data_IF_627436359804
#
_entry.id   IF_627436359804
#
_cell.length_a   1.000
_cell.length_b   1.000
_cell.length_c   1.000
_cell.angle_alpha   90.00
_cell.angle_beta   90.00
_cell.angle_gamma   90.00
#
_symmetry.space_group_name_H-M   'P 1'
#
loop_
_entity.id
_entity.type
_entity.pdbx_description
1 polymer ?
#
# COMPACT_ATOMS: atom_id res chain seq x y z
N UNK A 1 -19.87 19.83 22.03
CA UNK A 1 -19.40 18.34 21.63
C UNK A 1 -18.08 18.51 20.90
N UNK A 2 -17.08 18.29 22.50
CA UNK A 2 -15.50 18.53 22.00
C UNK A 2 -15.06 17.07 21.23
N UNK A 3 -14.30 17.51 19.56
CA UNK A 3 -14.01 16.80 18.81
C UNK A 3 -12.86 16.17 19.93
N UNK A 4 -12.71 15.24 20.70
CA UNK A 4 -11.69 14.35 21.43
C UNK A 4 -11.24 13.13 20.45
N UNK A 5 -9.97 13.63 19.75
CA UNK A 5 -9.13 12.11 19.19
C UNK A 5 -8.98 11.98 17.93
N UNK A 6 -9.49 12.93 16.89
CA UNK A 6 -9.79 12.99 15.28
C UNK A 6 -8.22 12.74 14.63
N UNK A 7 -7.88 11.96 14.31
CA UNK A 7 -6.31 11.98 13.34
C UNK A 7 -6.42 13.30 12.02
N UNK A 8 -5.96 14.17 11.94
CA UNK A 8 -6.21 15.12 10.96
C UNK A 8 -5.25 14.72 10.11
N UNK A 9 -4.88 14.57 8.42
CA UNK A 9 -3.76 14.72 7.89
C UNK A 9 -3.39 16.15 7.33
N UNK A 10 -2.20 16.73 7.55
CA UNK A 10 -1.97 18.48 7.48
C UNK A 10 -1.33 19.06 5.74
N UNK A 11 -1.18 17.36 5.44
CA UNK A 11 -0.43 17.91 3.64
C UNK A 11 -0.13 16.56 2.90
N UNK A 12 -0.82 16.99 1.56
CA UNK A 12 -1.30 15.77 0.62
C UNK A 12 0.43 15.55 0.07
N UNK A 13 0.89 14.30 -0.40
CA UNK A 13 1.78 14.21 -0.34
C UNK A 13 1.69 12.57 -2.05
N UNK A 14 2.24 12.61 -2.43
CA UNK A 14 2.40 11.50 -3.52
C UNK A 14 3.93 11.22 -3.71
N UNK A 15 4.38 9.42 -3.84
CA UNK A 15 5.16 8.70 -3.80
C UNK A 15 4.95 8.04 -5.76
N UNK A 16 6.45 7.71 -5.99
CA UNK A 16 6.25 7.01 -7.21
C UNK A 16 7.51 5.53 -6.79
N UNK A 17 7.50 4.83 -6.43
CA UNK A 17 8.25 4.08 -6.43
C UNK A 17 8.79 3.23 -7.79
N UNK A 18 9.85 2.74 -7.97
CA UNK A 18 10.16 2.16 -9.07
C UNK A 18 11.36 0.71 -8.76
N UNK A 19 10.76 -0.11 -9.46
CA UNK A 19 11.83 -1.45 -8.94
C UNK A 19 11.59 -1.97 -9.96
N UNK A 20 13.29 -1.61 -10.57
CA UNK A 20 13.77 -2.33 -11.70
C UNK A 20 15.04 -3.29 -11.73
N UNK A 21 15.23 -4.52 -12.35
CA UNK A 21 16.87 -5.16 -12.47
C UNK A 21 17.44 -4.22 -13.83
N UNK A 22 18.88 -4.89 -13.71
CA UNK A 22 19.75 -3.08 -14.59
C UNK A 22 19.57 -3.45 -15.70
N UNK A 23 19.04 -4.43 -16.50
CA UNK A 23 18.29 -4.33 -17.82
C UNK A 23 17.40 -4.19 -18.49
N UNK A 24 16.27 -3.40 -17.21
CA UNK A 24 14.51 -3.17 -17.27
C UNK A 24 13.92 -4.61 -17.60
N UNK A 25 13.87 -5.27 -17.78
CA UNK A 25 13.50 -6.67 -18.48
C UNK A 25 12.13 -6.91 -17.38
N UNK A 26 12.83 -6.50 -15.56
CA UNK A 26 11.79 -6.46 -14.95
C UNK A 26 11.89 -4.95 -14.84
N UNK A 27 10.48 -4.01 -14.96
CA UNK A 27 9.94 -3.13 -14.09
C UNK A 27 8.86 -2.89 -13.73
N UNK A 28 8.79 -2.80 -12.71
CA UNK A 28 7.40 -2.54 -11.94
C UNK A 28 7.45 -0.99 -11.16
N UNK A 29 6.20 0.28 -11.32
CA UNK A 29 6.28 1.12 -10.46
C UNK A 29 5.12 1.05 -10.45
N UNK A 30 5.26 1.28 -8.80
CA UNK A 30 4.39 1.77 -7.59
C UNK A 30 3.73 3.34 -7.82
N UNK A 31 2.61 3.41 -8.05
CA UNK A 31 2.10 4.83 -7.52
C UNK A 31 1.48 4.79 -6.20
N UNK A 32 1.55 5.83 -5.34
CA UNK A 32 1.77 5.76 -4.36
C UNK A 32 0.87 7.20 -3.90
N UNK A 33 -0.78 7.06 -3.72
CA UNK A 33 -0.97 8.18 -3.30
C UNK A 33 -1.53 8.38 -1.81
N UNK A 34 -0.26 8.70 -0.71
CA UNK A 34 -0.58 9.05 0.18
C UNK A 34 -1.86 9.48 1.32
N UNK A 35 -3.12 9.77 0.65
CA UNK A 35 -4.49 10.84 1.30
C UNK A 35 -5.24 10.69 0.00
N UNK A 36 -6.11 10.67 0.57
CA UNK A 36 -7.39 10.87 -0.25
C UNK A 36 -8.69 11.61 0.65
N UNK A 37 -8.51 11.16 2.12
CA UNK A 37 -9.38 11.73 3.15
C UNK A 37 -9.14 11.58 4.72
N UNK A 38 -9.23 12.04 5.39
CA UNK A 38 -9.58 12.03 7.13
C UNK A 38 -10.99 11.92 7.11
N UNK A 39 -11.51 10.17 7.65
CA UNK A 39 -13.24 10.23 7.32
C UNK A 39 -12.95 9.81 9.49
N UNK A 40 -13.64 10.77 9.73
CA UNK A 40 -14.29 10.98 11.18
C UNK A 40 -15.64 9.98 11.41
N UNK A 41 -15.30 8.70 11.79
CA UNK A 41 -16.93 8.58 12.32
C UNK A 41 -16.64 8.07 14.01
N UNK A 42 -17.49 8.66 14.33
CA UNK A 42 -18.24 8.57 15.99
C UNK A 42 -16.64 8.18 17.04
N UNK A 43 -15.93 9.76 16.99
CA UNK A 43 -15.07 9.96 18.01
C UNK A 43 -13.37 9.32 17.84
N UNK A 44 -13.42 8.71 16.48
CA UNK A 44 -12.45 8.77 15.59
C UNK A 44 -12.14 8.58 14.37
N UNK A 45 -10.69 9.00 13.51
CA UNK A 45 -10.06 9.84 12.59
C UNK A 45 -9.47 8.44 12.04
N UNK A 46 -9.43 8.43 10.73
CA UNK A 46 -8.17 7.34 9.71
C UNK A 46 -8.19 8.21 8.86
N UNK A 47 -7.06 8.46 8.56
CA UNK A 47 -6.38 8.55 6.98
C UNK A 47 -6.62 7.36 6.44
N UNK A 48 -6.62 7.58 4.57
CA UNK A 48 -6.91 6.65 3.64
C UNK A 48 -5.81 6.90 2.63
N UNK A 49 -4.94 5.82 2.36
CA UNK A 49 -4.03 5.51 1.32
C UNK A 49 -4.43 4.94 0.17
N UNK A 50 -3.79 4.85 -1.00
CA UNK A 50 -4.19 4.33 -2.56
C UNK A 50 -2.63 3.95 -3.06
N UNK A 51 -3.24 2.66 -3.66
CA UNK A 51 -1.85 2.24 -3.98
C UNK A 51 -2.36 2.31 -5.55
N UNK A 52 -1.74 1.75 -6.20
CA UNK A 52 -1.54 1.90 -8.19
C UNK A 52 -0.27 0.81 -8.15
N UNK A 53 -0.32 -0.21 -8.84
CA UNK A 53 0.99 -0.98 -9.64
C UNK A 53 0.44 -0.39 -11.40
N UNK A 54 1.58 -0.65 -12.02
CA UNK A 54 1.81 -0.46 -13.35
C UNK A 54 3.07 -1.15 -14.06
N UNK A 55 2.67 -2.74 -14.41
CA UNK A 55 4.24 -3.35 -14.99
C UNK A 55 4.71 -2.34 -16.29
N UNK A 56 5.74 -1.45 -16.27
CA UNK A 56 6.50 -0.86 -17.24
C UNK A 56 7.53 -1.16 -17.97
N UNK A 57 7.90 -2.39 -17.35
CA UNK A 57 9.03 -3.68 -18.11
C UNK A 57 8.27 -4.08 -19.63
N UNK A 58 9.03 -5.45 -19.94
CA UNK A 58 8.59 -6.06 -20.70
C UNK A 58 8.18 -7.56 -21.10
N UNK A 59 8.47 -7.85 -19.53
CA UNK A 59 7.85 -9.19 -18.92
C UNK A 59 6.54 -9.32 -18.19
N UNK A 60 5.65 -10.27 -18.44
CA UNK A 60 4.49 -10.37 -17.46
C UNK A 60 4.62 -10.94 -16.56
N UNK A 61 4.56 -10.25 -15.07
CA UNK A 61 4.45 -10.73 -14.05
C UNK A 61 3.25 -11.58 -13.21
N UNK A 62 3.82 -12.13 -12.69
CA UNK A 62 2.34 -12.80 -12.23
C UNK A 62 2.20 -12.67 -10.26
N UNK A 63 1.03 -12.83 -9.96
CA UNK A 63 0.92 -12.70 -8.57
C UNK A 63 1.55 -11.71 -7.65
N UNK A 64 1.58 -10.35 -8.27
CA UNK A 64 1.74 -8.69 -7.69
C UNK A 64 1.11 -8.79 -6.59
N UNK A 65 1.72 -8.38 -5.20
CA UNK A 65 1.80 -8.21 -4.05
C UNK A 65 2.26 -7.03 -3.58
N UNK A 66 1.96 -6.15 -2.80
CA UNK A 66 2.78 -5.18 -1.84
C UNK A 66 2.13 -5.20 -1.08
N UNK A 67 3.33 -5.22 -0.04
CA UNK A 67 3.18 -4.80 1.66
C UNK A 67 3.33 -3.95 1.77
N UNK A 68 3.05 -3.38 3.00
CA UNK A 68 2.39 -1.58 3.56
C UNK A 68 3.15 -2.04 4.92
N UNK A 69 4.41 -1.53 4.97
CA UNK A 69 4.86 -1.23 6.42
C UNK A 69 4.59 0.26 6.58
N UNK A 70 4.49 0.42 7.60
CA UNK A 70 4.48 1.59 8.31
C UNK A 70 4.94 1.94 9.87
N UNK A 71 6.00 2.87 9.56
CA UNK A 71 6.85 3.06 10.42
C UNK A 71 6.94 4.25 11.22
N UNK A 72 6.86 4.59 12.75
CA UNK A 72 6.89 5.65 13.35
C UNK A 72 7.91 5.93 13.97
N UNK A 73 8.91 7.00 13.80
CA UNK A 73 9.81 7.47 14.21
C UNK A 73 9.81 8.04 15.95
N UNK A 74 8.79 8.09 16.46
CA UNK A 74 8.52 8.66 17.34
C UNK A 74 8.06 7.34 18.43
N UNK A 75 8.96 7.77 19.79
CA UNK A 75 8.66 6.85 21.21
C UNK A 75 7.78 6.70 21.75
N UNK A 76 6.29 7.86 21.89
CA UNK A 76 5.14 7.61 22.18
C UNK A 76 3.71 7.24 21.86
N UNK A 77 3.88 6.55 19.97
CA UNK A 77 3.16 6.24 19.79
C UNK A 77 3.47 5.00 19.13
N UNK A 78 2.07 4.59 18.15
CA UNK A 78 2.04 3.25 17.85
C UNK A 78 1.36 3.63 16.06
N UNK A 79 2.01 3.34 14.76
CA UNK A 79 0.68 3.49 13.99
C UNK A 79 0.38 2.03 13.35
N UNK A 80 -0.93 1.54 13.17
CA UNK A 80 -1.56 0.99 12.62
C UNK A 80 -2.11 0.63 11.29
N UNK A 81 -2.32 0.05 10.84
CA UNK A 81 -3.14 -0.73 9.87
C UNK A 81 -4.53 -0.96 10.39
N UNK A 82 -5.82 -0.32 9.47
CA UNK A 82 -7.05 -0.58 9.85
C UNK A 82 -8.09 -0.70 8.97
N UNK A 83 -9.36 -1.43 9.33
CA UNK A 83 -10.24 -1.56 8.40
C UNK A 83 -11.23 -0.05 8.21
N UNK A 84 -12.48 -0.27 7.57
CA UNK A 84 -13.19 0.69 7.44
C UNK A 84 -13.68 1.20 8.25
N UNK A 85 -13.83 0.50 9.07
CA UNK A 85 -14.25 1.16 10.62
C UNK A 85 -13.18 1.86 12.10
N UNK A 86 -12.08 1.47 11.67
CA UNK A 86 -10.68 2.13 12.44
C UNK A 86 -10.57 0.83 13.77
N UNK A 87 -10.92 -0.22 13.37
CA UNK A 87 -10.48 -1.47 13.70
C UNK A 87 -9.12 -1.89 13.52
N UNK A 88 -7.92 -1.99 13.66
CA UNK A 88 -6.63 -2.35 13.96
C UNK A 88 -6.63 -3.86 13.34
N UNK A 89 -5.85 -3.87 12.27
CA UNK A 89 -6.00 -5.33 11.64
C UNK A 89 -3.93 -5.95 11.19
N UNK A 90 -3.48 -4.96 11.85
CA UNK A 90 -1.78 -5.46 11.97
C UNK A 90 -1.43 -6.18 13.00
N UNK A 91 -2.28 -6.58 13.88
CA UNK A 91 -1.92 -7.48 15.28
C UNK A 91 -1.97 -8.94 14.49
N UNK A 92 -1.78 -9.42 13.70
CA UNK A 92 -1.69 -10.76 13.41
C UNK A 92 -0.57 -11.23 12.62
N UNK A 93 -0.09 -12.19 12.68
CA UNK A 93 1.30 -12.83 12.05
C UNK A 93 1.49 -12.56 11.01
N UNK A 94 1.29 -12.53 10.26
CA UNK A 94 0.75 -11.95 8.36
C UNK A 94 1.31 -10.23 8.12
N UNK A 95 2.56 -9.49 7.89
CA UNK A 95 2.23 -8.01 7.14
C UNK A 95 1.16 -8.21 6.15
N UNK A 96 0.01 -7.04 6.40
CA UNK A 96 -1.00 -7.25 5.30
C UNK A 96 -0.08 -6.76 3.85
N UNK A 97 -1.41 -7.43 2.75
CA UNK A 97 -1.08 -6.74 1.89
C UNK A 97 -1.94 -6.92 0.84
N UNK A 98 -1.95 -6.10 -0.29
CA UNK A 98 -2.63 -5.80 -1.51
C UNK A 98 -2.01 -6.79 -2.64
N UNK A 99 -3.07 -7.78 -3.10
CA UNK A 99 -2.58 -9.24 -4.16
C UNK A 99 -2.93 -7.87 -5.24
N UNK A 100 -2.85 -7.51 -6.34
CA UNK A 100 -3.13 -7.59 -7.47
C UNK A 100 -3.54 -8.05 -9.04
N UNK A 101 -2.52 -9.22 -8.25
CA UNK A 101 -2.87 -10.09 -9.24
C UNK A 101 -2.16 -10.18 -10.81
N UNK A 102 -1.96 -10.28 -11.37
CA UNK A 102 -1.23 -11.06 -12.96
C UNK A 102 -0.98 -9.84 -13.74
N UNK A 103 0.10 -8.98 -14.22
CA UNK A 103 0.34 -8.03 -15.02
C UNK A 103 0.79 -7.92 -16.21
N UNK A 104 0.24 -8.20 -17.27
CA UNK A 104 1.23 -7.49 -18.51
C UNK A 104 1.72 -6.60 -18.84
N UNK A 105 2.80 -6.44 -19.41
CA UNK A 105 3.71 -5.14 -19.87
C UNK A 105 2.46 -3.93 -20.14
N UNK A 106 2.85 -3.10 -19.79
CA UNK A 106 2.41 -1.80 -19.99
C UNK A 106 0.77 -1.70 -19.12
N UNK A 107 0.37 -2.77 -18.70
CA UNK A 107 -0.84 -2.87 -18.12
C UNK A 107 -0.86 -2.02 -16.55
N UNK A 108 -1.67 -1.04 -16.26
CA UNK A 108 -1.51 -0.13 -15.08
C UNK A 108 -3.04 -1.37 -14.04
N UNK A 109 -3.08 -1.58 -12.74
CA UNK A 109 -3.95 -2.13 -11.90
C UNK A 109 -4.84 -1.15 -11.47
N UNK A 110 -6.01 -1.75 -11.29
CA UNK A 110 -7.04 -0.63 -10.19
C UNK A 110 -6.18 -0.38 -9.22
N UNK A 111 -6.90 1.13 -8.67
CA UNK A 111 -6.31 1.72 -7.16
C UNK A 111 -7.12 0.50 -6.42
N UNK A 112 -6.34 0.74 -5.11
CA UNK A 112 -6.71 -0.20 -3.98
C UNK A 112 -6.53 0.88 -2.92
N UNK A 113 -7.45 0.69 -2.28
CA UNK A 113 -7.05 1.59 -0.61
C UNK A 113 -6.55 1.20 0.70
N UNK A 114 -5.84 1.44 1.53
CA UNK A 114 -5.96 1.13 2.93
C UNK A 114 -6.35 2.17 3.70
N UNK A 115 -6.88 2.26 5.04
CA UNK A 115 -6.42 2.87 5.57
C UNK A 115 -5.71 2.95 7.28
N UNK A 116 -5.55 3.60 7.70
CA UNK A 116 -4.71 3.55 9.14
C UNK A 116 -4.91 4.77 10.30
N UNK A 117 -4.26 4.41 11.26
CA UNK A 117 -4.31 5.69 12.36
C UNK A 117 -3.04 5.41 13.36
N UNK A 118 -3.36 6.63 13.75
CA UNK A 118 -2.16 6.70 14.81
C UNK A 118 -2.60 6.44 16.28
N UNK A 119 -2.30 5.98 17.12
CA UNK A 119 -2.51 5.48 18.83
C UNK A 119 -1.13 6.20 19.54
N UNK A 120 -1.84 6.80 21.04
CA UNK A 120 -0.32 7.03 21.96
C UNK A 120 -0.56 5.55 22.27
N UNK A 121 0.83 5.47 23.11
CA UNK A 121 1.55 3.98 23.81
C UNK A 121 1.33 4.38 25.12
N UNK A 122 1.19 5.57 25.38
CA UNK A 122 1.19 6.37 26.74
C UNK A 122 0.23 7.44 26.94
N UNK A 123 -0.51 7.08 27.91
CA UNK A 123 -1.55 8.41 28.37
C UNK A 123 -1.08 9.78 28.18
N UNK A 124 0.43 9.93 28.64
CA UNK A 124 0.77 11.51 28.76
C UNK A 124 1.49 11.80 27.05
N UNK A 125 0.87 11.47 26.14
CA UNK A 125 0.87 11.43 24.80
C UNK A 125 -0.06 11.56 24.18
N UNK A 126 -1.44 11.36 25.12
CA UNK A 126 -2.79 11.88 24.48
C UNK A 126 -2.78 13.42 24.06
N UNK A 127 -3.08 13.98 22.92
CA UNK A 127 -3.70 15.34 22.11
C UNK A 127 -2.12 16.21 22.36
N UNK A 128 -1.13 14.84 22.17
CA UNK A 128 -0.07 15.83 20.85
C UNK A 128 -0.15 15.82 19.37
N UNK A 129 0.46 17.18 19.22
CA UNK A 129 -0.31 17.97 17.56
C UNK A 129 0.19 17.53 16.84
N UNK A 130 1.43 16.52 16.12
CA UNK A 130 2.32 16.67 14.99
C UNK A 130 3.09 14.98 15.73
N UNK A 131 2.87 14.38 13.93
CA UNK A 131 3.19 13.30 14.00
C UNK A 131 3.95 13.08 12.81
N UNK A 132 5.02 12.11 12.28
CA UNK A 132 5.65 11.55 11.19
C UNK A 132 5.48 10.44 10.93
N UNK A 133 4.96 9.98 9.73
CA UNK A 133 4.83 8.23 9.73
C UNK A 133 5.57 8.31 8.34
N UNK A 134 6.68 7.22 7.95
CA UNK A 134 7.13 6.55 7.40
C UNK A 134 6.41 5.49 6.57
N UNK A 135 6.03 5.51 5.06
CA UNK A 135 5.99 4.38 4.68
C UNK A 135 6.38 3.80 3.35
N UNK A 136 6.60 2.31 3.98
CA UNK A 136 7.82 1.72 2.69
C UNK A 136 6.49 0.45 2.13
N UNK A 137 6.75 1.01 1.08
CA UNK A 137 6.09 0.11 0.34
C UNK A 137 6.79 -1.18 -0.65
N UNK A 138 6.51 -2.65 -0.50
CA UNK A 138 7.87 -3.78 -0.90
C UNK A 138 6.72 -4.42 -1.90
N UNK A 139 7.10 -4.93 -3.09
CA UNK A 139 6.32 -5.49 -4.08
C UNK A 139 6.69 -6.40 -3.58
N UNK A 140 6.25 -7.99 -4.19
CA UNK A 140 6.74 -9.11 -4.94
C UNK A 140 5.93 -9.94 -5.53
N UNK A 141 6.38 -10.47 -6.45
CA UNK A 141 5.99 -10.82 -8.01
C UNK A 141 6.92 -11.78 -8.35
N UNK A 142 6.35 -12.70 -9.35
CA UNK A 142 7.01 -13.82 -9.84
C UNK A 142 7.12 -13.59 -11.79
N UNK A 143 8.28 -13.00 -11.95
CA UNK A 143 8.00 -12.70 -13.65
C UNK A 143 8.40 -13.87 -14.21
N UNK A 144 7.93 -13.93 -15.36
CA UNK A 144 7.68 -14.91 -16.25
C UNK A 144 8.42 -14.77 -17.50
N UNK A 145 9.55 -15.03 -17.65
CA UNK A 145 10.60 -15.23 -18.54
C UNK A 145 10.46 -16.10 -19.97
N UNK A 146 9.38 -16.09 -21.05
CA UNK A 146 9.42 -16.84 -22.07
C UNK A 146 10.94 -17.17 -22.23
N UNK A 147 11.37 -18.14 -23.00
CA UNK A 147 12.27 -18.52 -24.06
C UNK A 147 11.61 -17.47 -25.62
N UNK A 148 12.57 -17.32 -25.73
CA UNK A 148 12.68 -16.63 -27.26
C UNK A 148 11.29 -17.21 -28.25
N UNK A 149 9.97 -16.63 -28.46
CA UNK A 149 9.59 -16.96 -29.98
C UNK A 149 8.28 -17.54 -29.08
N UNK A 150 7.84 -17.62 -27.76
CA UNK A 150 6.38 -17.61 -27.17
C UNK A 150 6.13 -16.58 -27.23
N UNK A 151 4.27 -16.40 -27.69
CA UNK A 151 3.58 -15.44 -27.46
C UNK A 151 3.54 -15.69 -26.10
N UNK A 152 3.31 -14.41 -25.05
CA UNK A 152 2.19 -14.70 -23.51
C UNK A 152 0.96 -14.93 -23.81
N UNK A 153 0.59 -15.70 -22.97
CA UNK A 153 -0.78 -16.42 -23.06
C UNK A 153 -1.96 -15.76 -22.38
N UNK A 154 -2.82 -15.28 -22.74
CA UNK A 154 -3.69 -14.42 -22.44
C UNK A 154 -4.52 -15.53 -21.26
N UNK A 155 -5.20 -14.49 -20.32
CA UNK A 155 -6.10 -15.09 -19.13
C UNK A 155 -6.92 -16.23 -19.65
N UNK A 156 -7.33 -16.41 -20.62
CA UNK A 156 -8.21 -17.35 -21.24
C UNK A 156 -7.46 -18.60 -21.08
N UNK A 157 -6.17 -18.61 -21.52
CA UNK A 157 -5.69 -19.85 -21.56
C UNK A 157 -5.17 -20.42 -20.44
N UNK A 158 -5.03 -19.94 -19.55
CA UNK A 158 -4.24 -20.09 -18.54
C UNK A 158 -5.64 -20.94 -17.77
N UNK A 159 -6.58 -20.24 -17.62
CA UNK A 159 -7.70 -20.71 -16.61
C UNK A 159 -8.74 -22.37 -17.66
N UNK A 160 -8.05 -22.60 -18.51
CA UNK A 160 -8.29 -23.68 -19.22
C UNK A 160 -7.21 -24.98 -18.86
N UNK A 161 -6.01 -24.88 -18.32
CA UNK A 161 -5.39 -25.72 -18.25
C UNK A 161 -5.48 -26.35 -16.56
#
# INVERSE_FOLDING_TARGET
MTLNGGVAAYNNSWKRDCFSISDKKIDLQIDHDFWSRTVVMKNTGWIVGNVRVKNTGNIFLRDVKVYIDLDDDSMGFDVHLCDANGDIIDSGAETPYFSFGDLAPGISSTQKSYWWIVKPRFPDFEGSANKKVNFNLYPTFTADFKQQGQPFQSTAEMEKA
#
